data_IF_837456010899
#
_entry.id   IF_837456010899
#
_cell.length_a   1.000
_cell.length_b   1.000
_cell.length_c   1.000
_cell.angle_alpha   90.00
_cell.angle_beta   90.00
_cell.angle_gamma   90.00
#
_symmetry.space_group_name_H-M   'P 1'
#
loop_
_entity.id
_entity.type
_entity.pdbx_description
1 polymer ?
#
# COMPACT_ATOMS: atom_id res chain seq x y z
N UNK A 1 -9.43 -0.68 24.99
CA UNK A 1 -9.47 0.74 24.48
C UNK A 1 -8.27 1.45 25.00
N UNK A 2 -7.25 0.71 25.75
CA UNK A 2 -5.95 1.01 26.45
C UNK A 2 -4.72 1.79 25.48
N UNK A 3 -4.64 1.95 24.22
CA UNK A 3 -3.97 2.49 22.83
C UNK A 3 -4.26 3.11 21.54
N UNK A 4 -5.37 4.00 22.26
CA UNK A 4 -5.79 4.78 21.14
C UNK A 4 -5.43 6.11 21.01
N UNK A 5 -4.57 7.22 20.96
CA UNK A 5 -3.86 8.22 21.08
C UNK A 5 -5.44 9.30 21.23
N UNK A 6 -5.09 10.03 22.00
CA UNK A 6 -6.44 11.02 22.32
C UNK A 6 -6.66 12.06 20.98
N UNK A 7 -6.06 12.30 20.09
CA UNK A 7 -6.29 13.04 18.79
C UNK A 7 -6.67 11.70 17.91
N UNK A 8 -6.54 10.91 17.23
CA UNK A 8 -7.15 9.44 17.04
C UNK A 8 -8.22 9.02 17.35
N UNK A 9 -8.94 9.46 18.43
CA UNK A 9 -10.23 9.41 19.02
C UNK A 9 -11.12 10.60 18.59
N UNK A 10 -10.66 11.71 18.73
CA UNK A 10 -11.50 12.74 18.46
C UNK A 10 -11.80 12.77 16.98
N UNK A 11 -10.78 12.11 16.11
CA UNK A 11 -11.11 12.36 14.59
C UNK A 11 -11.90 10.83 14.66
N UNK A 12 -12.10 10.06 14.99
CA UNK A 12 -13.07 8.95 14.85
C UNK A 12 -14.34 9.62 15.74
N UNK A 13 -14.57 9.82 16.36
CA UNK A 13 -15.90 10.77 16.90
C UNK A 13 -16.23 11.65 15.38
N UNK A 14 -15.05 12.58 15.67
CA UNK A 14 -15.62 13.78 14.44
C UNK A 14 -16.03 12.94 12.78
N UNK A 15 -15.39 11.63 12.51
CA UNK A 15 -15.50 10.74 11.18
C UNK A 15 -17.06 9.95 11.13
N UNK A 16 -17.47 9.88 12.68
CA UNK A 16 -18.93 9.47 12.98
C UNK A 16 -19.95 10.02 12.93
N UNK A 17 -19.33 11.51 13.53
CA UNK A 17 -20.40 12.71 12.96
C UNK A 17 -21.02 12.94 11.72
N UNK A 18 -19.58 13.22 10.83
CA UNK A 18 -20.07 13.39 9.86
C UNK A 18 -20.86 12.29 8.39
N UNK A 19 -20.38 11.62 9.33
CA UNK A 19 -21.48 10.20 8.29
C UNK A 19 -22.86 10.44 8.63
N UNK A 20 -23.09 11.05 9.64
CA UNK A 20 -24.73 11.40 9.86
C UNK A 20 -24.90 12.31 9.42
N UNK A 21 -23.97 13.45 8.98
CA UNK A 21 -24.51 14.91 8.40
C UNK A 21 -24.53 14.29 6.61
N UNK A 22 -23.13 13.26 5.89
CA UNK A 22 -23.77 13.60 4.46
C UNK A 22 -24.47 12.29 4.10
N UNK A 23 -25.31 11.54 5.36
CA UNK A 23 -26.43 10.97 5.06
C UNK A 23 -27.42 11.73 5.30
N UNK A 24 -27.53 12.76 5.57
CA UNK A 24 -28.35 13.60 5.95
C UNK A 24 -28.77 14.90 4.59
N UNK A 25 -30.28 14.65 4.99
CA UNK A 25 -31.04 15.72 3.17
C UNK A 25 -29.91 17.30 3.18
N UNK A 26 -30.19 17.36 4.86
CA UNK A 26 -29.00 18.56 4.77
C UNK A 26 -27.77 18.75 3.65
N UNK A 27 -27.08 18.00 3.70
CA UNK A 27 -25.99 17.62 2.91
C UNK A 27 -26.74 18.55 1.55
N UNK A 28 -27.38 17.01 0.69
CA UNK A 28 -27.86 17.59 -0.48
C UNK A 28 -28.82 19.19 -0.70
N UNK A 29 -28.84 19.95 0.63
CA UNK A 29 -30.02 20.94 0.46
C UNK A 29 -28.75 21.83 -0.13
N UNK A 30 -27.24 21.81 0.86
CA UNK A 30 -26.46 22.81 1.05
C UNK A 30 -25.60 22.88 -0.46
N UNK A 31 -25.90 21.53 -0.90
CA UNK A 31 -25.26 21.61 -3.08
C UNK A 31 -25.72 22.35 -3.79
N UNK A 32 -27.29 22.45 -3.38
CA UNK A 32 -28.09 23.49 -4.16
C UNK A 32 -27.71 24.59 -4.28
N UNK A 33 -27.15 25.21 -3.34
CA UNK A 33 -26.28 26.41 -2.97
C UNK A 33 -25.22 26.55 -3.44
N UNK A 34 -24.67 25.81 -3.76
CA UNK A 34 -23.18 25.88 -4.63
C UNK A 34 -22.77 26.05 -5.88
N UNK A 35 -24.09 25.82 -6.76
CA UNK A 35 -24.77 26.65 -8.25
C UNK A 35 -23.71 25.48 -9.09
N UNK A 36 -24.19 26.15 -10.44
CA UNK A 36 -23.61 25.20 -11.54
C UNK A 36 -22.50 24.68 -12.08
N UNK A 37 -21.62 25.44 -11.05
CA UNK A 37 -20.38 24.89 -10.78
C UNK A 37 -19.80 23.37 -11.39
N UNK A 38 -20.63 22.56 -11.16
CA UNK A 38 -20.52 21.26 -11.50
C UNK A 38 -20.88 20.87 -12.86
N UNK A 39 -20.55 21.70 -13.70
CA UNK A 39 -19.95 21.35 -15.70
C UNK A 39 -18.43 22.04 -15.51
N UNK A 40 -17.39 22.19 -14.47
CA UNK A 40 -16.17 22.26 -14.52
C UNK A 40 -15.86 21.52 -15.52
N UNK A 41 -14.25 22.63 -16.20
CA UNK A 41 -13.75 21.23 -17.60
C UNK A 41 -13.02 20.29 -16.52
N UNK A 42 -12.76 19.42 -16.39
CA UNK A 42 -11.67 18.24 -16.26
C UNK A 42 -10.95 18.40 -17.21
N UNK A 43 -9.34 18.58 -16.48
CA UNK A 43 -8.46 18.07 -17.18
C UNK A 43 -7.69 16.71 -17.11
N UNK A 44 -7.36 15.85 -18.08
CA UNK A 44 -7.16 15.03 -18.17
C UNK A 44 -5.74 14.89 -17.83
N UNK A 45 -5.55 14.79 -16.34
CA UNK A 45 -4.00 14.93 -15.79
C UNK A 45 -2.88 14.09 -15.49
N UNK A 46 -3.92 12.42 -15.14
CA UNK A 46 -3.09 11.18 -14.85
C UNK A 46 -1.94 10.77 -15.94
N UNK A 47 -0.60 10.04 -15.69
CA UNK A 47 -0.31 9.55 -16.42
C UNK A 47 0.00 8.19 -16.13
N UNK A 48 -0.05 7.43 -17.07
CA UNK A 48 -0.22 5.64 -17.27
C UNK A 48 1.52 5.36 -17.24
N UNK A 49 1.86 5.14 -15.72
CA UNK A 49 3.09 4.26 -15.49
C UNK A 49 3.07 3.34 -15.74
N UNK A 50 1.88 2.26 -14.84
CA UNK A 50 1.97 0.78 -14.63
C UNK A 50 0.70 0.71 -16.01
N UNK A 51 0.77 0.02 -16.42
CA UNK A 51 -0.08 -0.72 -17.55
C UNK A 51 -1.40 -1.67 -17.25
N UNK A 52 -2.51 -1.54 -17.20
CA UNK A 52 -3.31 -2.61 -16.50
C UNK A 52 -3.04 -4.46 -17.11
N UNK A 53 -3.48 -5.50 -16.73
CA UNK A 53 -3.39 -6.37 -17.33
C UNK A 53 -4.71 -6.92 -18.49
N UNK A 54 -4.30 -6.70 -19.63
CA UNK A 54 -5.24 -7.32 -20.65
C UNK A 54 -6.09 -8.77 -20.43
N UNK A 55 -5.85 -9.80 -19.43
CA UNK A 55 -6.58 -10.75 -19.11
C UNK A 55 -7.28 -10.41 -18.34
N UNK A 56 -7.14 -10.20 -17.33
CA UNK A 56 -7.99 -9.12 -16.05
C UNK A 56 -9.34 -7.97 -16.74
N UNK A 57 -8.67 -7.26 -17.87
CA UNK A 57 -10.06 -6.46 -18.56
C UNK A 57 -11.03 -7.62 -19.08
N UNK A 58 -10.38 -8.91 -20.17
CA UNK A 58 -11.22 -9.59 -20.72
C UNK A 58 -12.12 -10.25 -20.02
N UNK A 59 -11.37 -10.62 -18.38
CA UNK A 59 -12.49 -11.61 -17.25
C UNK A 59 -13.62 -10.51 -17.10
N UNK A 60 -13.33 -9.11 -16.44
CA UNK A 60 -14.08 -8.25 -16.12
C UNK A 60 -15.44 -7.91 -17.07
N UNK A 61 -15.06 -7.73 -18.51
CA UNK A 61 -15.89 -7.50 -20.01
C UNK A 61 -17.03 -8.57 -19.97
N UNK A 62 -16.36 -9.93 -19.16
CA UNK A 62 -17.80 -10.70 -19.31
C UNK A 62 -18.29 -11.07 -18.01
N UNK A 63 -18.20 -9.89 -17.23
CA UNK A 63 -19.14 -9.80 -16.00
C UNK A 63 -18.05 -11.11 -14.57
N UNK A 64 -16.68 -11.24 -15.11
CA UNK A 64 -16.07 -12.00 -13.65
C UNK A 64 -15.06 -10.94 -13.22
N UNK A 65 -15.45 -10.92 -11.66
CA UNK A 65 -14.81 -9.74 -10.71
C UNK A 65 -13.45 -11.15 -9.79
N UNK A 66 -12.16 -10.97 -10.13
CA UNK A 66 -11.75 -11.01 -9.48
C UNK A 66 -10.18 -10.39 -8.57
N UNK A 67 -11.15 -10.26 -7.28
CA UNK A 67 -10.05 -9.73 -6.28
C UNK A 67 -9.92 -10.11 -5.18
N UNK A 68 -8.62 -10.13 -4.79
CA UNK A 68 -8.28 -10.47 -3.50
C UNK A 68 -8.06 -11.98 -3.41
N UNK A 69 -7.59 -12.84 -4.37
CA UNK A 69 -7.98 -14.52 -4.33
C UNK A 69 -9.14 -14.79 -4.68
N UNK A 70 -10.35 -13.88 -4.88
CA UNK A 70 -11.94 -14.26 -4.79
C UNK A 70 -12.52 -14.20 -6.07
N UNK A 71 -12.63 -14.70 -6.81
CA UNK A 71 -13.78 -14.56 -8.05
C UNK A 71 -15.21 -14.58 -8.02
N UNK A 72 -15.93 -13.75 -8.05
CA UNK A 72 -17.43 -13.83 -8.36
C UNK A 72 -17.76 -13.74 -9.95
N UNK A 73 -18.55 -13.75 -10.27
CA UNK A 73 -19.50 -13.44 -11.89
C UNK A 73 -20.50 -12.77 -11.18
N UNK A 74 -20.23 -11.32 -11.26
CA UNK A 74 -21.35 -10.48 -11.24
C UNK A 74 -22.48 -9.82 -12.40
N UNK A 75 -21.88 -10.26 -13.79
CA UNK A 75 -22.81 -9.67 -15.07
C UNK A 75 -22.01 -8.22 -15.31
N UNK A 76 -22.10 -7.95 -16.56
CA UNK A 76 -21.97 -6.66 -16.90
C UNK A 76 -23.02 -5.78 -17.57
N UNK A 77 -24.24 -4.96 -16.34
CA UNK A 77 -23.43 -4.25 -15.53
C UNK A 77 -23.65 -5.36 -14.14
N UNK A 78 -23.26 -5.09 -12.94
CA UNK A 78 -22.76 -6.20 -11.65
C UNK A 78 -24.04 -6.14 -11.30
N UNK A 79 -24.91 -7.12 -11.10
CA UNK A 79 -26.33 -7.73 -10.21
C UNK A 79 -26.06 -6.79 -9.16
N UNK A 80 -24.56 -6.97 -8.55
CA UNK A 80 -24.80 -5.82 -7.23
C UNK A 80 -23.11 -5.52 -6.91
N UNK A 81 -23.27 -4.31 -6.27
CA UNK A 81 -21.95 -3.86 -6.34
C UNK A 81 -21.33 -3.91 -5.04
N UNK A 82 -22.77 -4.45 -3.95
CA UNK A 82 -22.49 -4.73 -2.18
C UNK A 82 -22.71 -6.20 -2.37
N UNK A 83 -22.04 -7.40 -2.86
CA UNK A 83 -22.07 -8.23 -2.91
C UNK A 83 -22.21 -9.00 -1.58
N UNK A 84 -23.01 -9.89 -1.13
CA UNK A 84 -22.91 -10.76 -0.05
C UNK A 84 -21.68 -11.34 0.35
N UNK A 85 -21.38 -12.32 1.56
CA UNK A 85 -20.59 -13.35 1.59
C UNK A 85 -19.14 -13.20 1.15
N UNK A 86 -18.62 -11.53 0.84
CA UNK A 86 -17.43 -11.50 0.40
C UNK A 86 -16.73 -10.50 1.80
N UNK A 87 -15.08 -10.19 1.48
CA UNK A 87 -14.65 -9.27 2.86
C UNK A 87 -14.99 -8.06 2.54
N UNK A 88 -14.93 -6.70 3.47
CA UNK A 88 -15.19 -5.71 2.84
C UNK A 88 -14.03 -4.92 1.75
N UNK A 89 -12.81 -5.91 1.71
CA UNK A 89 -11.35 -5.70 0.97
C UNK A 89 -11.91 -5.66 -0.07
N UNK A 90 -12.70 -6.91 -0.54
CA UNK A 90 -12.85 -7.25 -1.84
C UNK A 90 -13.91 -6.13 -2.54
N UNK A 91 -15.46 -6.14 -1.50
CA UNK A 91 -16.19 -4.96 -1.80
C UNK A 91 -15.39 -3.72 -2.33
N UNK A 92 -14.06 -3.27 -1.21
CA UNK A 92 -13.79 -1.93 -1.54
C UNK A 92 -13.18 -1.96 -3.25
N UNK A 93 -12.06 -2.66 -3.48
CA UNK A 93 -11.82 -3.18 -4.85
C UNK A 93 -12.22 -3.44 -5.90
N UNK A 94 -14.02 -3.42 -5.58
CA UNK A 94 -14.83 -3.55 -7.04
C UNK A 94 -14.76 -1.81 -6.92
N UNK A 95 -14.98 -0.86 -5.79
CA UNK A 95 -15.24 0.40 -5.91
C UNK A 95 -13.29 1.30 -5.88
N UNK A 96 -12.55 0.49 -6.09
CA UNK A 96 -11.67 1.45 -6.59
C UNK A 96 -11.27 1.78 -7.93
N UNK A 97 -11.80 1.18 -9.28
CA UNK A 97 -11.85 1.11 -10.33
C UNK A 97 -10.55 1.29 -10.89
N UNK A 98 -9.49 0.87 -10.32
CA UNK A 98 -7.80 0.55 -10.74
C UNK A 98 -8.99 -0.61 -12.00
N UNK A 99 -9.13 -1.50 -12.17
CA UNK A 99 -9.71 -2.37 -12.98
C UNK A 99 -9.86 -1.38 -14.14
N UNK A 100 -10.68 -0.10 -14.08
CA UNK A 100 -10.05 0.75 -15.86
C UNK A 100 -8.79 0.79 -16.36
N UNK A 101 -7.51 0.38 -15.40
CA UNK A 101 -6.68 0.02 -16.58
C UNK A 101 -6.58 -1.40 -17.34
N UNK A 102 -7.37 -2.46 -16.74
CA UNK A 102 -7.57 -3.48 -17.50
C UNK A 102 -8.06 -3.75 -18.06
N UNK A 103 -9.38 -3.01 -18.24
CA UNK A 103 -10.39 -2.61 -19.62
C UNK A 103 -9.72 -2.34 -20.54
N UNK A 104 -8.95 -1.08 -20.21
CA UNK A 104 -8.48 -0.80 -21.17
C UNK A 104 -6.96 -1.08 -21.99
N UNK A 105 -6.60 -1.39 -20.96
CA UNK A 105 -5.47 -2.65 -21.75
C UNK A 105 -5.77 -4.06 -22.39
N UNK A 106 -7.44 -4.33 -22.35
CA UNK A 106 -8.43 -4.61 -23.03
C UNK A 106 -9.04 -4.36 -24.15
N UNK A 107 -9.18 -3.17 -24.56
CA UNK A 107 -10.10 -2.56 -25.45
C UNK A 107 -11.35 -2.50 -25.47
N UNK A 108 -11.71 -2.39 -23.77
CA UNK A 108 -13.40 -2.93 -23.32
C UNK A 108 -13.51 -1.62 -23.03
N UNK A 109 -14.06 -0.58 -24.01
CA UNK A 109 -14.08 0.69 -23.64
C UNK A 109 -15.90 0.76 -23.40
N UNK A 110 -16.86 -0.06 -23.99
CA UNK A 110 -18.27 -0.28 -23.63
C UNK A 110 -18.66 -0.57 -22.54
N UNK A 111 -18.18 -1.93 -22.05
CA UNK A 111 -18.01 -2.40 -21.18
C UNK A 111 -17.54 -1.57 -20.02
N UNK A 112 -16.32 -0.66 -19.97
CA UNK A 112 -15.99 0.41 -18.44
C UNK A 112 -16.97 1.36 -18.74
N UNK A 113 -17.83 1.63 -19.96
CA UNK A 113 -18.26 3.07 -19.84
C UNK A 113 -19.65 2.11 -19.37
N UNK A 114 -20.59 1.02 -19.75
CA UNK A 114 -21.62 0.74 -19.04
C UNK A 114 -21.50 0.25 -17.38
N UNK A 115 -20.40 -0.51 -16.86
CA UNK A 115 -20.00 -0.54 -15.58
C UNK A 115 -19.85 0.91 -14.36
N UNK A 116 -19.28 2.21 -14.83
CA UNK A 116 -19.12 3.44 -14.67
C UNK A 116 -20.82 4.14 -14.52
N UNK A 117 -21.40 4.39 -16.09
CA UNK A 117 -22.65 4.62 -15.61
C UNK A 117 -23.74 3.90 -15.16
N UNK A 118 -23.80 2.52 -14.95
CA UNK A 118 -24.24 2.13 -13.70
C UNK A 118 -24.01 2.08 -12.80
N UNK A 119 -22.94 2.50 -12.08
CA UNK A 119 -21.82 2.69 -10.85
C UNK A 119 -22.56 4.03 -10.20
N UNK A 120 -22.56 5.19 -11.67
CA UNK A 120 -22.95 6.49 -11.12
C UNK A 120 -24.83 6.84 -10.62
N UNK A 121 -25.00 5.75 -11.45
CA UNK A 121 -26.70 6.02 -10.98
C UNK A 121 -26.73 5.66 -9.59
N UNK A 122 -26.36 4.05 -9.13
CA UNK A 122 -26.31 3.33 -8.16
C UNK A 122 -25.26 4.46 -6.89
N UNK A 123 -23.95 5.06 -6.94
CA UNK A 123 -23.16 5.50 -5.95
C UNK A 123 -22.95 6.93 -6.24
N UNK A 124 -23.87 7.75 -7.45
CA UNK A 124 -23.70 9.13 -7.55
C UNK A 124 -23.62 10.13 -6.38
N UNK A 125 -24.67 9.90 -5.67
CA UNK A 125 -24.58 10.34 -3.94
C UNK A 125 -24.04 9.46 -2.84
N UNK A 126 -23.93 10.40 -1.81
CA UNK A 126 -23.13 9.52 -0.72
C UNK A 126 -23.21 7.99 -0.56
N UNK A 127 -22.79 7.23 -0.20
CA UNK A 127 -23.02 6.15 0.21
C UNK A 127 -21.88 5.58 1.54
N UNK A 128 -21.60 5.66 2.47
CA UNK A 128 -21.02 5.08 3.50
C UNK A 128 -19.54 4.18 3.08
N UNK A 129 -19.93 3.16 2.21
CA UNK A 129 -18.63 2.36 1.87
C UNK A 129 -18.34 2.45 0.90
N UNK A 130 -18.84 2.89 -0.66
CA UNK A 130 -18.42 3.27 -2.21
C UNK A 130 -18.30 4.49 -1.48
N UNK A 131 -17.98 5.70 -0.92
CA UNK A 131 -17.34 6.91 -0.43
C UNK A 131 -16.68 6.75 1.00
N UNK A 132 -16.18 5.65 1.30
CA UNK A 132 -15.42 5.37 1.98
C UNK A 132 -13.77 6.32 1.56
N UNK A 133 -12.90 7.12 2.08
CA UNK A 133 -12.26 7.88 1.75
C UNK A 133 -10.91 7.14 1.12
N UNK A 134 -10.64 5.85 1.83
CA UNK A 134 -9.49 5.07 0.50
C UNK A 134 -10.12 4.81 -0.94
N UNK A 135 -11.67 3.94 -0.78
CA UNK A 135 -11.98 4.21 -2.11
C UNK A 135 -12.21 5.08 -3.25
N UNK A 136 -12.83 6.18 -2.61
CA UNK A 136 -12.47 7.28 -3.20
C UNK A 136 -11.12 8.04 -4.15
N UNK A 137 -10.76 7.72 -3.02
CA UNK A 137 -9.15 8.68 -3.31
C UNK A 137 -8.39 7.44 -4.81
N UNK A 138 -8.04 6.26 -4.37
CA UNK A 138 -8.05 4.82 -5.64
C UNK A 138 -9.10 5.17 -6.39
N UNK A 139 -10.24 5.55 -6.78
CA UNK A 139 -11.28 5.87 -8.12
C UNK A 139 -11.15 7.25 -8.72
N UNK A 140 -10.74 8.61 -7.86
CA UNK A 140 -10.38 9.55 -8.59
C UNK A 140 -9.18 9.39 -9.37
N UNK A 141 -8.27 8.84 -8.52
CA UNK A 141 -7.09 9.12 -9.48
C UNK A 141 -7.07 7.68 -10.84
N UNK A 142 -7.99 6.81 -10.38
CA UNK A 142 -8.08 5.83 -11.97
C UNK A 142 -8.83 6.66 -12.62
N UNK A 143 -9.69 7.48 -12.43
CA UNK A 143 -11.11 8.19 -12.85
C UNK A 143 -10.60 9.60 -14.07
N UNK A 144 -9.31 10.13 -13.31
CA UNK A 144 -8.20 10.85 -13.95
C UNK A 144 -7.10 10.78 -14.68
N UNK A 145 -7.04 9.40 -14.33
CA UNK A 145 -5.90 8.55 -15.82
C UNK A 145 -6.51 8.02 -16.41
N UNK A 146 -7.64 7.71 -16.13
CA UNK A 146 -8.24 6.62 -17.78
C UNK A 146 -9.38 7.35 -18.28
N UNK A 147 -10.16 8.55 -17.35
CA UNK A 147 -11.16 8.74 -18.28
C UNK A 147 -11.41 9.48 -19.29
N UNK A 148 -10.15 10.22 -20.14
CA UNK A 148 -10.18 10.39 -21.51
C UNK A 148 -10.64 9.18 -22.48
N UNK A 149 -10.38 8.28 -22.23
CA UNK A 149 -10.22 6.82 -23.01
C UNK A 149 -11.64 6.51 -22.31
N UNK A 150 -12.18 6.58 -21.27
CA UNK A 150 -13.58 6.16 -20.95
C UNK A 150 -14.26 7.12 -21.77
N UNK A 151 -14.27 8.19 -21.58
CA UNK A 151 -15.07 8.99 -22.59
C UNK A 151 -14.97 9.51 -23.82
N UNK A 152 -14.05 8.86 -24.51
CA UNK A 152 -14.59 8.56 -26.21
C UNK A 152 -15.36 8.14 -26.39
N UNK A 153 -15.92 8.74 -27.53
CA UNK A 153 -17.19 8.61 -27.79
C UNK A 153 -18.55 8.05 -26.90
N UNK A 154 -18.55 8.70 -26.18
CA UNK A 154 -19.44 8.74 -25.04
C UNK A 154 -20.43 10.22 -25.38
N UNK A 155 -22.04 9.42 -24.95
CA UNK A 155 -22.88 10.64 -24.90
C UNK A 155 -22.56 12.07 -23.94
N UNK A 156 -22.98 12.88 -24.47
CA UNK A 156 -23.34 14.20 -23.20
C UNK A 156 -23.62 13.69 -22.06
N UNK A 157 -24.83 13.45 -21.68
CA UNK A 157 -25.50 12.82 -20.78
C UNK A 157 -24.38 12.05 -19.62
N UNK A 158 -23.72 10.87 -19.98
CA UNK A 158 -23.02 10.23 -19.68
C UNK A 158 -21.44 11.12 -19.31
N UNK A 159 -21.10 11.97 -19.79
CA UNK A 159 -19.96 12.59 -19.50
C UNK A 159 -20.31 13.42 -18.67
N UNK A 160 -21.36 14.04 -18.95
CA UNK A 160 -21.79 15.15 -17.44
C UNK A 160 -22.04 14.73 -16.26
N UNK A 161 -22.23 13.24 -16.15
CA UNK A 161 -22.69 12.80 -14.97
C UNK A 161 -21.41 12.50 -14.49
N UNK A 162 -20.11 11.83 -15.11
CA UNK A 162 -19.28 11.52 -14.97
C UNK A 162 -18.21 12.45 -14.44
N UNK A 163 -18.43 14.13 -15.07
CA UNK A 163 -17.88 15.34 -14.50
C UNK A 163 -18.39 15.43 -12.83
N UNK A 164 -19.67 15.65 -12.95
CA UNK A 164 -20.02 15.93 -11.59
C UNK A 164 -19.71 14.83 -10.79
N UNK A 165 -19.71 14.14 -11.00
CA UNK A 165 -19.41 13.10 -9.69
C UNK A 165 -17.78 12.63 -9.39
N UNK A 166 -16.99 13.17 -10.47
CA UNK A 166 -15.34 13.83 -10.28
C UNK A 166 -15.42 14.68 -9.39
N UNK A 167 -16.15 16.05 -9.72
CA UNK A 167 -16.00 17.04 -8.83
C UNK A 167 -16.55 16.63 -7.32
N UNK A 168 -17.74 16.05 -7.32
CA UNK A 168 -18.45 15.82 -5.73
C UNK A 168 -17.69 14.39 -5.16
N UNK A 169 -16.56 13.97 -5.50
CA UNK A 169 -15.78 13.25 -4.82
C UNK A 169 -14.65 13.57 -4.49
N UNK A 170 -14.02 14.84 -4.95
CA UNK A 170 -13.01 15.31 -4.83
C UNK A 170 -13.22 16.51 -3.69
N UNK A 171 -14.42 16.86 -3.84
CA UNK A 171 -15.47 18.17 -2.69
C UNK A 171 -15.23 17.20 -1.48
N UNK A 172 -15.31 15.51 -1.49
CA UNK A 172 -15.95 14.99 -0.34
C UNK A 172 -14.62 14.77 0.05
N UNK A 173 -13.61 14.26 -0.74
CA UNK A 173 -12.71 13.94 -0.14
C UNK A 173 -11.37 15.37 0.49
N UNK A 174 -12.17 16.32 0.18
CA UNK A 174 -11.33 17.03 1.05
C UNK A 174 -11.28 17.38 2.19
N UNK A 175 -12.62 16.99 2.74
CA UNK A 175 -13.12 16.95 4.23
C UNK A 175 -13.18 15.64 5.02
N UNK A 176 -12.64 14.91 4.05
CA UNK A 176 -12.81 13.24 4.70
C UNK A 176 -11.28 12.09 4.49
N UNK A 177 -10.11 13.27 4.85
CA UNK A 177 -8.78 12.12 4.68
C UNK A 177 -8.56 11.36 5.79
N UNK A 178 -8.09 10.14 5.83
CA UNK A 178 -7.97 9.23 6.96
C UNK A 178 -6.54 9.96 7.79
N UNK A 179 -6.99 10.79 8.06
CA UNK A 179 -5.93 11.19 9.66
C UNK A 179 -5.90 10.71 10.38
N UNK A 180 -6.90 9.93 11.08
CA UNK A 180 -6.99 9.12 12.36
C UNK A 180 -6.20 7.68 12.04
N UNK A 181 -6.01 7.32 10.37
CA UNK A 181 -5.33 5.93 10.06
C UNK A 181 -3.75 6.22 10.27
N UNK A 182 -3.65 7.66 9.28
CA UNK A 182 -2.76 8.43 8.63
C UNK A 182 -1.79 7.49 7.70
N UNK A 183 -0.52 6.85 7.82
CA UNK A 183 -0.09 5.51 7.09
C UNK A 183 0.01 6.14 5.40
N UNK A 184 0.22 4.98 4.73
CA UNK A 184 -0.60 4.42 3.63
C UNK A 184 -1.84 4.87 2.89
N UNK A 185 -2.62 5.13 3.56
CA UNK A 185 -4.14 5.58 3.92
C UNK A 185 -3.97 7.00 3.65
N UNK A 186 -3.81 7.75 4.45
CA UNK A 186 -3.16 9.08 4.25
C UNK A 186 -2.61 9.94 2.81
N UNK A 187 -1.67 9.22 2.85
CA UNK A 187 -0.85 9.05 1.39
C UNK A 187 -1.69 9.23 0.34
N UNK A 188 -2.49 7.92 -0.25
CA UNK A 188 -3.24 7.66 -0.98
C UNK A 188 -4.57 8.84 -1.65
N UNK A 189 -5.08 9.23 0.01
CA UNK A 189 -6.04 10.80 0.01
C UNK A 189 -5.72 11.70 -0.44
N UNK A 190 -3.98 12.13 0.20
CA UNK A 190 -3.65 13.34 -0.51
C UNK A 190 -2.97 13.57 -1.97
N UNK A 191 -2.44 12.37 -2.38
CA UNK A 191 -1.99 12.06 -3.67
C UNK A 191 -3.54 12.20 -4.85
N UNK A 192 -4.76 11.95 -4.35
CA UNK A 192 -5.92 12.30 -4.92
C UNK A 192 -5.96 13.62 -5.00
N UNK A 193 -6.47 14.14 -3.67
CA UNK A 193 -6.26 15.46 -3.44
C UNK A 193 -5.65 16.28 -4.66
N UNK A 194 -4.20 16.06 -4.91
CA UNK A 194 -3.45 16.39 -5.89
C UNK A 194 -3.61 16.60 -7.53
N UNK A 195 -4.21 15.18 -7.72
CA UNK A 195 -4.58 14.92 -8.95
C UNK A 195 -6.52 15.94 -9.20
N UNK A 196 -6.93 15.98 -8.55
CA UNK A 196 -7.93 16.47 -8.51
C UNK A 196 -7.85 17.51 -8.48
N UNK A 197 -6.92 18.75 -7.75
CA UNK A 197 -6.88 20.29 -7.86
C UNK A 197 -5.99 20.77 -8.90
N UNK A 198 -5.33 19.46 -9.77
CA UNK A 198 -4.78 20.05 -10.75
C UNK A 198 -5.57 19.69 -12.00
N UNK A 199 -6.95 18.69 -11.67
CA UNK A 199 -7.98 18.41 -12.50
C UNK A 199 -9.23 19.14 -13.28
N UNK A 200 -9.66 19.49 -11.85
CA UNK A 200 -11.01 19.64 -11.80
C UNK A 200 -11.19 21.90 -11.87
N UNK A 201 -11.25 22.25 -12.77
CA UNK A 201 -11.25 23.63 -12.65
C UNK A 201 -12.09 24.32 -11.47
N UNK A 202 -11.49 25.48 -11.20
CA UNK A 202 -12.02 26.41 -9.32
C UNK A 202 -11.80 25.61 -8.57
N UNK A 203 -10.45 24.47 -8.20
CA UNK A 203 -10.09 23.24 -7.51
C UNK A 203 -8.37 23.54 -7.24
N UNK A 204 -8.16 24.45 -7.47
CA UNK A 204 -6.53 24.69 -7.37
C UNK A 204 -5.99 24.39 -5.78
N UNK A 205 -6.85 25.38 -4.90
CA UNK A 205 -6.75 24.62 -3.66
C UNK A 205 -6.52 23.41 -2.74
N UNK A 206 -7.13 22.41 -3.85
CA UNK A 206 -6.73 20.93 -3.16
C UNK A 206 -5.12 20.49 -4.09
N UNK A 207 -5.04 21.31 -4.77
CA UNK A 207 -3.83 21.01 -5.01
C UNK A 207 -2.42 21.50 -4.48
N UNK A 208 -2.71 22.94 -3.53
CA UNK A 208 -1.75 23.25 -2.70
C UNK A 208 -2.01 22.47 -1.47
N UNK A 209 -3.25 22.52 -0.68
CA UNK A 209 -3.41 21.79 0.70
C UNK A 209 -2.79 20.03 0.37
N UNK A 210 -2.96 19.24 -0.47
CA UNK A 210 -2.94 18.20 -1.19
C UNK A 210 -0.76 17.88 -1.33
N UNK A 211 -0.06 18.94 -1.83
CA UNK A 211 1.04 18.76 -2.06
C UNK A 211 1.54 19.05 -0.14
N UNK A 212 0.94 20.55 -0.01
CA UNK A 212 2.14 20.55 1.08
C UNK A 212 1.63 19.60 2.22
N UNK A 213 0.51 18.99 2.24
CA UNK A 213 0.16 17.83 3.43
C UNK A 213 1.13 16.47 3.28
N UNK A 214 1.23 16.45 1.56
CA UNK A 214 1.52 15.30 1.30
C UNK A 214 3.15 15.83 1.66
N UNK A 215 4.19 16.64 1.40
CA UNK A 215 5.61 16.94 1.72
C UNK A 215 5.56 16.72 3.33
N UNK A 216 4.18 17.31 4.23
CA UNK A 216 4.60 17.10 5.97
C UNK A 216 4.56 15.52 6.15
N UNK A 217 3.53 14.48 5.05
CA UNK A 217 3.68 13.36 5.91
C UNK A 217 4.76 12.68 5.33
N UNK A 218 5.43 12.94 4.73
CA UNK A 218 6.83 12.16 3.82
C UNK A 218 7.96 12.25 4.74
N UNK A 219 7.88 13.45 5.59
CA UNK A 219 8.56 14.04 6.74
C UNK A 219 8.54 12.91 8.06
N UNK A 220 6.79 12.29 7.99
CA UNK A 220 6.56 11.41 9.25
C UNK A 220 6.75 10.25 9.21
N UNK A 221 6.54 9.59 7.66
CA UNK A 221 6.31 8.38 7.51
C UNK A 221 7.41 7.63 6.33
N UNK A 222 8.67 8.74 6.08
CA UNK A 222 9.82 7.84 6.09
C UNK A 222 10.42 7.92 6.69
N UNK A 223 11.58 7.03 6.82
CA UNK A 223 12.72 6.83 8.19
C UNK A 223 13.90 7.62 7.30
N UNK A 224 14.65 7.77 8.18
CA UNK A 224 16.04 8.31 7.67
C UNK A 224 17.10 7.25 7.02
N UNK A 225 16.57 6.45 7.07
CA UNK A 225 17.28 5.68 5.24
C UNK A 225 16.17 5.26 4.83
N UNK A 226 15.00 5.84 4.70
CA UNK A 226 14.19 6.23 2.99
C UNK A 226 12.88 5.02 3.15
N UNK A 227 12.91 3.76 4.30
CA UNK A 227 11.94 3.43 4.19
C UNK A 227 10.80 3.67 4.67
N UNK A 228 9.53 3.18 4.03
CA UNK A 228 8.35 3.80 4.80
C UNK A 228 8.07 2.88 6.38
N UNK A 229 7.59 3.77 7.26
CA UNK A 229 7.33 3.85 8.46
C UNK A 229 6.34 2.48 9.38
N UNK A 230 5.78 1.94 7.98
CA UNK A 230 4.60 0.74 8.16
C UNK A 230 5.49 -0.61 8.05
N UNK A 231 6.95 -0.58 7.62
CA UNK A 231 8.03 -1.81 7.91
C UNK A 231 7.73 -2.98 6.82
N UNK A 232 6.26 -2.85 5.83
CA UNK A 232 6.39 -3.39 5.10
C UNK A 232 6.56 -3.69 3.91
N UNK A 233 7.29 -4.67 3.05
CA UNK A 233 8.04 -4.78 1.73
C UNK A 233 6.63 -4.17 0.76
N UNK A 234 5.14 -4.44 0.77
CA UNK A 234 4.03 -4.01 -0.09
C UNK A 234 3.85 -3.23 0.26
N UNK A 235 3.77 -2.61 1.21
CA UNK A 235 3.16 -0.81 1.27
C UNK A 235 4.20 0.08 1.47
N UNK A 236 5.84 -0.47 1.66
CA UNK A 236 6.80 0.49 0.37
C UNK A 236 6.78 0.79 -1.22
N UNK A 237 6.56 -0.76 -1.61
CA UNK A 237 5.95 -0.59 -3.01
C UNK A 237 5.21 0.85 -3.43
N UNK A 238 3.98 -0.11 -2.43
CA UNK A 238 2.47 1.03 -2.88
C UNK A 238 2.83 2.38 -2.87
N UNK A 239 3.33 2.93 -1.72
CA UNK A 239 3.61 4.49 -1.83
C UNK A 239 5.11 4.62 -2.24
N UNK A 240 6.17 3.78 -2.88
CA UNK A 240 6.57 4.29 -3.81
C UNK A 240 5.89 4.31 -5.10
N UNK A 241 5.55 3.49 -5.31
CA UNK A 241 3.89 3.79 -7.02
C UNK A 241 3.61 5.07 -6.89
N UNK A 242 2.85 5.31 -5.77
CA UNK A 242 2.11 6.72 -5.77
C UNK A 242 2.69 7.72 -5.72
N UNK A 243 4.14 7.89 -5.15
CA UNK A 243 5.34 8.85 -5.43
C UNK A 243 5.65 9.17 -7.23
N UNK A 244 5.81 8.04 -7.91
CA UNK A 244 6.49 7.78 -8.92
C UNK A 244 5.26 8.61 -9.93
N UNK A 245 3.82 8.32 -9.58
CA UNK A 245 2.93 8.60 -10.66
C UNK A 245 2.72 10.25 -10.29
N UNK A 246 2.68 10.54 -9.14
CA UNK A 246 2.89 11.98 -8.55
C UNK A 246 4.04 12.48 -9.40
N UNK A 247 5.05 12.31 -9.44
CA UNK A 247 6.24 12.44 -9.80
C UNK A 247 6.00 13.32 -11.19
N UNK A 248 5.26 11.81 -11.76
CA UNK A 248 4.87 12.09 -13.07
C UNK A 248 3.99 12.93 -14.18
N UNK A 249 2.98 13.01 -13.44
CA UNK A 249 2.05 14.13 -12.85
C UNK A 249 2.53 15.69 -13.27
N UNK A 250 3.10 15.63 -12.11
CA UNK A 250 3.68 17.16 -12.27
C UNK A 250 4.86 17.29 -13.18
N UNK A 251 5.74 16.63 -13.57
CA UNK A 251 6.07 16.90 -14.59
C UNK A 251 5.24 16.85 -16.26
N UNK A 252 4.41 16.37 -16.44
CA UNK A 252 3.35 16.51 -17.76
C UNK A 252 2.48 17.89 -17.35
N UNK A 253 2.21 18.35 -16.20
CA UNK A 253 2.14 19.87 -16.12
C UNK A 253 2.78 20.71 -16.23
N UNK A 254 4.59 20.84 -17.05
CA UNK A 254 5.28 21.63 -16.99
C UNK A 254 6.22 21.82 -15.56
N UNK A 255 5.58 21.67 -14.88
CA UNK A 255 6.33 22.05 -13.47
C UNK A 255 7.65 20.75 -13.35
N UNK A 256 8.03 20.58 -12.43
CA UNK A 256 8.79 19.70 -11.67
C UNK A 256 8.33 19.21 -9.96
N UNK A 257 8.81 18.04 -10.07
CA UNK A 257 8.79 17.72 -8.65
C UNK A 257 9.56 18.17 -7.29
N UNK A 258 8.87 18.49 -6.47
CA UNK A 258 9.67 18.96 -5.22
C UNK A 258 10.98 18.14 -4.74
N UNK A 259 11.86 19.13 -4.35
CA UNK A 259 12.88 17.84 -3.94
C UNK A 259 12.85 16.77 -2.90
N UNK A 260 12.21 17.38 -2.04
CA UNK A 260 11.84 16.47 -1.18
C UNK A 260 10.90 15.10 -1.51
N UNK A 261 10.04 15.28 -2.57
CA UNK A 261 9.09 14.17 -3.33
C UNK A 261 10.45 13.48 -4.39
N UNK A 262 11.41 13.81 -4.89
CA UNK A 262 12.18 13.37 -5.50
C UNK A 262 13.11 12.86 -4.51
N UNK A 263 13.71 12.71 -3.37
CA UNK A 263 14.52 12.32 -2.42
C UNK A 263 13.50 11.12 -2.24
N UNK A 264 12.24 11.38 -1.40
CA UNK A 264 11.45 10.18 -0.86
C UNK A 264 11.01 8.97 -1.97
N UNK A 265 11.27 9.50 -3.40
CA UNK A 265 11.53 8.17 -4.62
C UNK A 265 12.69 7.28 -4.48
N UNK A 266 13.46 8.18 -4.61
CA UNK A 266 14.74 7.40 -4.75
C UNK A 266 15.06 6.74 -3.11
N UNK A 267 14.85 7.56 -1.85
CA UNK A 267 15.61 7.01 -0.40
C UNK A 267 14.19 5.59 -0.43
N UNK A 268 13.35 5.85 -0.85
CA UNK A 268 12.10 4.27 -1.07
C UNK A 268 12.86 3.35 -1.98
N UNK A 269 12.97 3.71 -3.44
CA UNK A 269 13.54 3.00 -4.16
C UNK A 269 14.63 2.10 -3.55
N UNK A 270 15.22 2.81 -2.66
CA UNK A 270 16.87 2.31 -2.42
C UNK A 270 16.68 0.89 -0.98
N UNK A 271 15.37 1.45 -0.20
CA UNK A 271 14.56 0.51 0.76
C UNK A 271 14.10 -0.74 0.55
N UNK A 272 12.81 -0.46 -0.89
CA UNK A 272 12.66 -1.21 -1.45
C UNK A 272 13.45 -2.48 -1.90
N UNK A 273 14.56 -2.08 -3.01
CA UNK A 273 15.65 -2.78 -2.97
C UNK A 273 16.52 -3.80 -2.16
N UNK A 274 16.65 -3.64 -0.92
CA UNK A 274 17.20 -4.28 0.28
C UNK A 274 16.17 -5.06 0.39
N UNK A 275 14.73 -5.46 -0.03
CA UNK A 275 13.91 -5.92 0.41
C UNK A 275 13.01 -6.80 -0.74
N UNK A 276 13.98 -6.97 -2.21
CA UNK A 276 13.54 -8.20 -3.58
C UNK A 276 14.46 -9.11 -3.45
N UNK A 277 14.19 -10.12 -3.23
CA UNK A 277 15.19 -11.62 -3.43
C UNK A 277 15.75 -11.40 -4.79
N UNK A 278 16.12 -12.51 -5.22
CA UNK A 278 17.06 -12.64 -6.23
C UNK A 278 16.03 -13.01 -7.66
N UNK A 279 14.89 -13.60 -7.27
CA UNK A 279 14.15 -13.89 -8.09
C UNK A 279 13.24 -12.80 -8.26
N UNK A 280 13.92 -11.65 -7.95
CA UNK A 280 12.92 -10.40 -8.27
C UNK A 280 11.74 -9.83 -7.69
N UNK A 281 11.54 -10.65 -6.82
CA UNK A 281 10.24 -10.17 -6.23
C UNK A 281 10.54 -10.20 -4.71
N UNK A 282 9.45 -9.44 -4.02
CA UNK A 282 9.39 -9.09 -2.70
C UNK A 282 9.26 -9.90 -1.72
N UNK A 283 10.48 -9.73 -0.35
CA UNK A 283 10.23 -10.64 0.60
C UNK A 283 8.71 -10.43 1.14
N UNK A 284 8.27 -11.28 1.90
CA UNK A 284 7.49 -12.04 2.57
C UNK A 284 6.97 -11.24 4.02
N UNK A 285 8.02 -10.40 5.08
CA UNK A 285 7.88 -9.96 6.17
C UNK A 285 6.71 -8.92 6.49
N UNK A 286 6.23 -8.96 7.40
CA UNK A 286 4.98 -8.12 8.60
C UNK A 286 3.85 -8.03 7.14
N UNK A 287 2.76 -7.30 6.82
CA UNK A 287 1.53 -7.35 6.09
C UNK A 287 2.01 -7.35 4.51
N UNK A 288 3.24 -8.00 3.95
CA UNK A 288 3.71 -8.16 2.58
C UNK A 288 3.32 -9.34 1.73
N UNK A 289 3.01 -9.14 0.48
CA UNK A 289 2.52 -10.32 -0.50
C UNK A 289 3.53 -10.35 -1.58
N UNK A 290 3.27 -11.56 -2.76
CA UNK A 290 4.33 -11.47 -3.86
C UNK A 290 3.85 -10.33 -4.65
N UNK A 291 4.71 -9.64 -5.44
CA UNK A 291 4.41 -8.56 -6.37
C UNK A 291 5.29 -9.31 -7.49
N UNK A 292 4.85 -9.60 -8.75
CA UNK A 292 5.19 -9.86 -10.43
C UNK A 292 7.12 -9.62 -10.23
N UNK A 293 8.05 -9.97 -10.93
CA UNK A 293 9.15 -9.57 -10.91
C UNK A 293 9.15 -8.23 -11.88
N UNK A 294 9.01 -8.40 -12.80
CA UNK A 294 8.41 -7.36 -14.13
C UNK A 294 7.95 -5.99 -13.67
N UNK A 295 6.85 -5.81 -12.10
CA UNK A 295 6.41 -5.24 -11.66
C UNK A 295 7.66 -4.04 -10.59
N UNK A 296 8.18 -5.06 -9.88
CA UNK A 296 8.98 -4.28 -8.77
C UNK A 296 10.42 -3.99 -9.82
N UNK A 297 10.84 -4.72 -10.72
CA UNK A 297 12.09 -4.00 -11.38
C UNK A 297 11.24 -2.89 -12.08
N UNK A 298 10.42 -2.90 -12.79
CA UNK A 298 9.96 -1.42 -13.07
C UNK A 298 9.50 -0.17 -11.88
N UNK A 299 8.99 -0.35 -10.64
CA UNK A 299 9.02 0.30 -9.71
C UNK A 299 10.42 0.99 -9.29
N UNK A 300 11.61 -0.20 -8.95
CA UNK A 300 13.17 0.55 -9.13
C UNK A 300 13.76 1.22 -10.66
N UNK A 301 13.48 0.59 -11.08
CA UNK A 301 14.22 1.75 -12.45
C UNK A 301 13.42 2.71 -12.38
N UNK A 302 11.89 2.75 -12.65
CA UNK A 302 11.57 4.27 -12.19
C UNK A 302 12.23 5.26 -11.59
N UNK A 303 12.27 4.87 -10.08
CA UNK A 303 12.45 5.02 -8.99
C UNK A 303 13.84 5.84 -9.39
N UNK A 304 15.06 5.51 -9.94
CA UNK A 304 16.52 5.62 -10.36
C UNK A 304 17.43 5.07 -9.46
N UNK A 305 16.90 4.00 -8.82
CA UNK A 305 18.03 3.69 -8.12
C UNK A 305 18.71 2.80 -8.85
N UNK A 306 19.91 2.46 -8.85
CA UNK A 306 21.29 1.97 -9.68
C UNK A 306 21.19 0.20 -8.52
N UNK A 307 20.80 -0.88 -9.37
CA UNK A 307 20.83 -2.44 -8.73
C UNK A 307 22.53 -2.50 -8.11
N UNK A 308 23.85 -2.28 -8.46
CA UNK A 308 24.91 -1.42 -7.86
C UNK A 308 24.40 -1.28 -6.24
N UNK A 309 23.71 -0.20 -6.06
CA UNK A 309 23.83 0.70 -4.94
C UNK A 309 22.59 0.63 -3.73
N UNK A 310 22.73 -0.98 -3.80
CA UNK A 310 21.39 -1.34 -2.88
C UNK A 310 22.31 -1.40 -1.50
N UNK A 311 21.48 -0.96 -0.11
CA UNK A 311 22.47 -0.87 1.00
C UNK A 311 22.02 -2.34 1.45
N UNK A 312 22.91 -2.36 2.46
CA UNK A 312 23.36 -4.03 2.99
C UNK A 312 22.41 -3.63 4.13
N UNK A 313 22.05 -2.95 5.04
CA UNK A 313 20.99 -2.42 5.34
C UNK A 313 20.03 -1.24 5.74
N UNK A 314 18.79 -1.50 6.52
CA UNK A 314 18.08 -0.18 6.70
C UNK A 314 17.86 -0.52 8.42
N UNK A 315 19.08 0.67 8.95
CA UNK A 315 18.86 0.44 10.36
C UNK A 315 17.95 0.99 11.01
N UNK A 316 16.88 1.81 10.53
CA UNK A 316 15.82 2.57 10.90
C UNK A 316 14.69 1.63 10.75
N UNK A 317 14.20 1.19 9.87
CA UNK A 317 13.58 0.24 9.27
C UNK A 317 13.85 -1.47 10.16
N UNK A 318 15.06 -1.51 10.56
CA UNK A 318 15.18 -2.59 11.15
C UNK A 318 15.07 -3.37 10.22
N UNK A 319 16.05 -3.77 8.70
CA UNK A 319 16.29 -4.74 7.82
C UNK A 319 17.52 -4.67 7.90
N UNK A 320 18.07 -6.68 7.37
CA UNK A 320 19.62 -6.39 7.05
C UNK A 320 19.44 -7.63 6.17
N UNK A 321 20.27 -7.37 5.04
CA UNK A 321 20.93 -8.23 4.31
C UNK A 321 22.23 -8.74 3.84
N UNK A 322 22.53 -10.28 3.66
CA UNK A 322 23.91 -10.31 3.31
C UNK A 322 23.52 -11.46 2.14
N UNK A 323 24.60 -10.85 0.67
CA UNK A 323 24.67 -11.94 0.04
C UNK A 323 25.84 -12.24 -0.38
N UNK A 324 26.18 -13.65 -0.46
CA UNK A 324 27.25 -14.56 -0.50
C UNK A 324 27.43 -15.43 -1.54
N UNK A 325 28.52 -16.00 -2.38
CA UNK A 325 28.97 -16.98 -3.40
C UNK A 325 28.61 -16.32 -4.84
N UNK A 326 28.65 -16.93 -6.07
CA UNK A 326 28.38 -16.26 -7.42
C UNK A 326 27.36 -17.07 -8.04
N UNK A 327 26.21 -16.90 -8.89
CA UNK A 327 25.62 -17.39 -9.88
C UNK A 327 24.37 -17.72 -8.63
N UNK A 328 24.00 -19.35 -9.46
CA UNK A 328 23.08 -19.81 -8.88
C UNK A 328 23.61 -20.56 -7.55
N UNK A 329 24.66 -20.89 -7.78
CA UNK A 329 24.77 -21.17 -6.15
C UNK A 329 25.01 -19.95 -5.08
N UNK A 330 25.01 -18.60 -5.61
CA UNK A 330 24.58 -17.54 -4.24
C UNK A 330 23.84 -17.26 -3.00
N UNK A 331 23.94 -17.66 -2.06
CA UNK A 331 23.50 -17.32 -1.11
C UNK A 331 22.69 -15.74 -0.75
N UNK A 332 21.37 -15.33 -0.22
CA UNK A 332 21.25 -14.21 0.33
C UNK A 332 20.00 -14.85 1.34
N UNK A 333 20.27 -13.51 2.32
CA UNK A 333 19.28 -13.88 3.64
C UNK A 333 19.00 -12.10 3.47
N UNK A 334 17.81 -12.37 4.16
CA UNK A 334 17.53 -10.89 4.70
C UNK A 334 16.47 -11.59 5.81
N UNK A 335 16.67 -10.51 6.55
CA UNK A 335 16.64 -10.76 8.02
C UNK A 335 15.47 -9.11 8.81
N UNK A 336 14.75 -9.52 9.30
CA UNK A 336 13.75 -8.48 10.29
C UNK A 336 14.29 -8.37 11.41
N UNK A 337 15.14 -7.32 12.38
CA UNK A 337 14.83 -6.74 13.45
C UNK A 337 14.93 -5.61 13.48
N UNK A 338 13.54 -4.83 13.04
CA UNK A 338 13.10 -3.49 13.11
C UNK A 338 12.12 -4.00 14.50
N UNK A 339 11.79 -2.38 15.12
CA UNK A 339 10.56 -2.31 15.87
C UNK A 339 9.65 -2.80 15.50
N UNK A 340 8.52 -3.22 16.62
CA UNK A 340 6.79 -3.65 15.53
C UNK A 340 6.42 -2.45 15.32
N UNK A 341 6.30 -2.37 13.78
CA UNK A 341 5.36 -0.84 13.33
C UNK A 341 5.95 0.17 13.80
N UNK A 342 4.75 1.41 13.30
CA UNK A 342 4.82 2.62 14.17
C UNK A 342 4.03 2.57 15.15
N UNK A 343 4.26 3.23 16.59
CA UNK A 343 3.33 3.33 17.53
C UNK A 343 2.05 3.60 17.52
N UNK A 344 1.86 4.20 16.37
CA UNK A 344 0.44 4.70 15.86
C UNK A 344 -0.30 4.07 15.38
N UNK A 345 0.17 3.00 14.51
CA UNK A 345 -0.74 2.32 13.57
C UNK A 345 0.23 0.82 13.46
N UNK A 346 0.43 0.04 14.82
CA UNK A 346 0.88 -1.04 14.42
C UNK A 346 0.10 -2.43 13.98
N UNK A 347 -0.93 -2.00 12.88
CA UNK A 347 -2.03 -2.62 12.32
C UNK A 347 -1.26 -3.97 11.42
N UNK A 348 -0.31 -3.62 11.18
CA UNK A 348 0.52 -4.52 9.67
C UNK A 348 1.43 -5.06 10.09
N UNK A 349 2.04 -5.09 11.65
CA UNK A 349 3.51 -5.29 11.32
C UNK A 349 2.40 -6.83 12.07
N UNK A 350 3.61 -8.30 12.02
CA UNK A 350 3.22 -9.51 12.12
C UNK A 350 4.29 -10.04 14.19
N UNK A 351 3.87 -10.89 14.63
CA UNK A 351 4.97 -11.14 15.68
C UNK A 351 6.09 -12.19 15.02
N UNK A 352 6.90 -11.29 14.17
CA UNK A 352 8.22 -11.92 13.22
C UNK A 352 9.72 -11.26 13.48
N UNK A 353 9.39 -10.36 14.65
CA UNK A 353 11.14 -9.56 14.93
C UNK A 353 12.14 -10.97 14.84
N UNK A 354 13.31 -10.75 14.21
CA UNK A 354 14.40 -11.98 13.87
C UNK A 354 13.76 -12.85 13.67
N UNK A 355 12.96 -12.71 12.61
CA UNK A 355 12.70 -13.66 11.25
C UNK A 355 13.71 -13.45 10.00
N UNK A 356 13.72 -14.21 9.46
CA UNK A 356 14.38 -14.35 8.22
C UNK A 356 14.42 -14.98 6.77
N UNK A 357 14.50 -14.52 5.85
CA UNK A 357 14.60 -15.62 4.29
C UNK A 357 15.42 -16.03 4.00
N UNK A 358 15.59 -16.70 3.11
CA UNK A 358 16.93 -17.46 2.31
C UNK A 358 16.54 -17.77 1.32
N UNK A 359 17.25 -17.30 0.66
CA UNK A 359 17.17 -17.98 -1.27
C UNK A 359 18.79 -18.56 -1.57
N UNK A 360 18.52 -19.28 -2.16
CA UNK A 360 20.01 -19.95 -2.98
C UNK A 360 19.82 -19.67 -4.54
N UNK A 361 20.68 -18.85 -5.18
CA UNK A 361 19.69 -18.54 -6.42
C UNK A 361 18.91 -17.37 -6.38
N UNK A 362 17.93 -18.22 -6.87
CA UNK A 362 16.56 -17.53 -7.07
C UNK A 362 15.58 -18.47 -6.66
N UNK A 363 16.01 -19.81 -6.23
CA UNK A 363 15.01 -20.37 -5.71
C UNK A 363 15.05 -19.85 -3.97
N UNK A 364 13.39 -20.00 -3.21
CA UNK A 364 13.14 -19.60 -2.00
C UNK A 364 13.21 -20.59 -1.44
N UNK A 365 14.13 -20.31 -0.31
CA UNK A 365 14.74 -22.06 0.75
C UNK A 365 13.77 -21.50 2.11
N UNK A 366 14.11 -20.74 2.45
CA UNK A 366 13.43 -20.28 4.10
C UNK A 366 12.26 -19.36 3.29
N UNK A 367 11.39 -19.19 3.52
CA UNK A 367 10.05 -18.18 3.26
C UNK A 367 9.47 -17.96 4.95
N UNK A 368 8.88 -16.46 4.99
CA UNK A 368 7.65 -16.49 5.45
C UNK A 368 6.34 -16.57 5.12
N UNK A 369 5.52 -17.07 5.83
CA UNK A 369 3.90 -17.09 4.85
C UNK A 369 3.34 -16.04 4.80
N UNK A 370 3.77 -14.91 4.95
CA UNK A 370 3.15 -13.69 4.49
C UNK A 370 1.85 -13.51 4.63
N UNK A 371 0.92 -12.53 4.25
CA UNK A 371 0.15 -11.77 4.74
C UNK A 371 -1.19 -12.71 4.45
N UNK A 372 -1.34 -13.27 3.37
CA UNK A 372 -2.67 -14.27 2.43
C UNK A 372 -3.99 -13.46 2.40
N UNK A 373 -4.49 -12.94 3.49
CA UNK A 373 -5.76 -12.14 3.54
C UNK A 373 -6.25 -11.56 4.85
N UNK A 374 -6.76 -10.56 5.08
CA UNK A 374 -6.53 -9.64 6.25
C UNK A 374 -8.25 -10.08 7.18
N UNK A 375 -9.38 -10.37 6.64
CA UNK A 375 -11.01 -10.12 7.16
C UNK A 375 -10.79 -12.41 6.83
N UNK A 376 -10.19 -13.25 7.50
CA UNK A 376 -9.92 -14.54 7.15
C UNK A 376 -9.62 -14.64 8.62
N UNK A 377 -10.57 -16.53 8.68
CA UNK A 377 -9.83 -17.25 10.36
C UNK A 377 -8.37 -17.51 10.33
N UNK A 378 -7.49 -17.72 9.35
CA UNK A 378 -5.84 -17.53 9.52
C UNK A 378 -5.29 -16.72 9.49
N UNK A 379 -5.72 -15.02 9.76
CA UNK A 379 -5.14 -14.06 10.32
C UNK A 379 -4.32 -13.91 10.95
N UNK A 380 -4.69 -14.37 11.89
CA UNK A 380 -4.08 -13.87 13.33
C UNK A 380 -2.96 -15.25 13.33
N UNK A 381 -3.32 -16.54 12.88
CA UNK A 381 -1.96 -17.61 12.68
C UNK A 381 -0.87 -16.99 11.96
N UNK A 382 -1.56 -16.53 10.70
CA UNK A 382 -0.28 -16.60 9.43
C UNK A 382 0.40 -14.99 10.60
N UNK A 383 -0.60 -14.24 11.32
CA UNK A 383 0.60 -13.05 11.65
C UNK A 383 1.57 -13.64 12.79
N UNK A 384 1.28 -14.99 13.45
CA UNK A 384 1.64 -15.45 14.61
C UNK A 384 3.28 -15.68 14.38
N UNK A 385 4.07 -15.80 15.47
CA UNK A 385 5.50 -16.23 15.44
C UNK A 385 6.22 -17.45 15.00
N UNK A 386 5.09 -18.61 14.91
CA UNK A 386 5.10 -20.04 14.43
C UNK A 386 4.83 -19.81 12.79
N UNK A 387 4.59 -18.48 12.35
CA UNK A 387 4.12 -18.24 10.76
C UNK A 387 5.44 -18.48 9.75
N UNK A 388 6.41 -17.91 11.15
CA UNK A 388 7.96 -17.41 10.69
C UNK A 388 8.85 -18.02 10.85
N UNK A 389 9.99 -17.67 10.45
CA UNK A 389 11.21 -18.40 10.72
C UNK A 389 11.57 -17.94 12.00
N UNK A 390 11.14 -17.57 12.81
CA UNK A 390 12.00 -17.31 14.38
C UNK A 390 10.94 -18.22 15.72
N UNK A 391 11.73 -17.64 17.09
CA UNK A 391 11.64 -18.73 18.26
C UNK A 391 10.67 -18.16 18.40
N UNK A 392 9.39 -19.44 18.91
CA UNK A 392 8.51 -19.25 19.63
C UNK A 392 9.01 -19.61 20.98
N UNK A 393 8.58 -19.24 21.88
CA UNK A 393 8.70 -19.79 23.36
C UNK A 393 7.60 -19.71 24.20
N UNK A 394 7.49 -21.08 24.98
CA UNK A 394 6.15 -21.13 25.60
C UNK A 394 5.08 -21.52 24.56
N UNK A 395 5.25 -21.95 23.36
CA UNK A 395 4.32 -21.66 22.52
C UNK A 395 3.56 -20.63 22.49
N UNK A 396 3.95 -19.79 23.14
CA UNK A 396 3.52 -17.86 22.92
C UNK A 396 4.50 -17.04 21.75
N UNK A 397 3.91 -16.13 21.08
CA UNK A 397 4.02 -15.50 20.03
C UNK A 397 4.77 -13.91 20.73
N UNK A 398 5.86 -13.62 20.05
CA UNK A 398 6.72 -12.64 20.41
C UNK A 398 6.09 -10.90 20.58
N UNK A 399 5.33 -11.25 19.90
CA UNK A 399 4.74 -10.48 19.72
C UNK A 399 2.54 -10.46 19.86
N UNK A 400 1.63 -9.86 20.61
CA UNK A 400 0.45 -10.31 20.41
C UNK A 400 -0.19 -9.69 19.68
N UNK A 401 -0.70 -10.66 18.60
CA UNK A 401 -1.67 -10.08 17.67
C UNK A 401 -2.64 -11.12 18.06
N UNK A 402 -4.00 -10.03 17.78
CA UNK A 402 -4.95 -10.64 18.48
C UNK A 402 -6.58 -10.34 17.69
N UNK A 403 -5.64 -9.55 16.87
CA UNK A 403 -7.00 -9.47 15.67
C UNK A 403 -5.86 -8.22 14.38
N UNK A 404 -7.54 -8.60 12.88
CA UNK A 404 -6.81 -8.27 12.17
C UNK A 404 -5.93 -7.10 11.86
N UNK A 405 -6.35 -6.24 12.75
CA UNK A 405 -5.12 -5.17 12.97
C UNK A 405 -4.87 -4.46 14.28
N UNK A 406 -4.61 -5.76 15.56
CA UNK A 406 -4.23 -5.02 16.79
C UNK A 406 -3.12 -5.68 17.12
N UNK A 407 -2.25 -4.89 18.00
CA UNK A 407 -1.25 -5.54 18.24
C UNK A 407 -1.04 -4.68 19.62
N UNK A 408 -1.10 -5.55 20.58
CA UNK A 408 -0.67 -5.33 22.25
C UNK A 408 0.78 -5.38 22.56
N UNK A 409 1.12 -6.38 23.83
CA UNK A 409 2.85 -6.14 23.60
C UNK A 409 3.29 -6.81 22.75
N UNK A 410 4.39 -6.19 22.58
CA UNK A 410 5.55 -6.33 21.79
C UNK A 410 6.87 -6.36 21.85
N UNK A 411 7.61 -6.56 21.23
CA UNK A 411 9.37 -5.98 21.57
C UNK A 411 9.24 -4.52 21.08
N UNK A 412 10.17 -3.96 22.32
CA UNK A 412 10.20 -2.65 22.53
C UNK A 412 11.97 -2.24 22.33
N UNK A 413 12.72 -3.07 22.81
CA UNK A 413 14.09 -3.13 22.12
C UNK A 413 14.51 -4.40 21.65
N UNK A 414 14.79 -3.67 20.38
CA UNK A 414 15.19 -5.08 19.05
C UNK A 414 16.63 -4.21 18.75
N UNK A 415 17.36 -5.10 18.82
CA UNK A 415 18.58 -4.47 18.34
C UNK A 415 18.82 -5.28 16.96
N UNK A 416 19.76 -5.10 15.66
CA UNK A 416 20.19 -5.37 15.07
C UNK A 416 21.41 -5.00 14.35
N UNK A 417 22.54 -5.60 13.72
CA UNK A 417 23.91 -5.52 13.77
C UNK A 417 24.32 -6.79 12.29
N UNK A 418 24.85 -6.06 11.34
CA UNK A 418 25.70 -6.69 10.13
C UNK A 418 26.98 -6.90 10.91
N UNK A 419 28.07 -7.95 10.87
CA UNK A 419 29.44 -7.63 11.26
C UNK A 419 30.01 -8.67 10.28
N UNK A 420 31.48 -8.06 9.68
CA UNK A 420 32.26 -8.91 8.75
C UNK A 420 32.95 -9.61 9.73
N UNK A 421 32.77 -10.98 9.77
CA UNK A 421 34.03 -12.07 10.26
C UNK A 421 35.14 -12.10 9.24
N UNK A 422 35.83 -13.23 9.37
CA UNK A 422 37.32 -14.11 8.85
C UNK A 422 36.74 -14.33 7.82
N UNK A 423 37.86 -14.34 7.05
CA UNK A 423 37.65 -14.74 5.78
C UNK A 423 36.61 -14.33 4.81
N UNK A 424 35.87 -13.55 4.66
CA UNK A 424 34.88 -12.72 3.74
C UNK A 424 33.05 -13.22 4.33
N UNK A 425 33.55 -14.30 5.65
CA UNK A 425 32.23 -14.62 6.02
C UNK A 425 31.56 -13.42 6.88
N UNK A 426 29.75 -13.07 6.57
CA UNK A 426 29.44 -12.34 7.41
C UNK A 426 28.32 -12.81 8.57
N UNK A 427 28.26 -12.28 9.45
CA UNK A 427 27.23 -12.63 10.70
C UNK A 427 26.32 -11.56 10.61
N UNK A 428 24.90 -11.61 10.98
CA UNK A 428 23.77 -11.22 10.50
C UNK A 428 23.34 -11.44 12.10
N UNK A 429 23.27 -10.46 13.07
CA UNK A 429 22.51 -10.43 14.70
C UNK A 429 22.05 -9.74 15.03
N UNK A 430 21.39 -10.54 15.90
CA UNK A 430 20.00 -9.66 16.65
C UNK A 430 18.96 -10.09 18.04
N UNK A 431 19.17 -9.13 18.56
CA UNK A 431 18.13 -9.44 20.06
C UNK A 431 16.77 -8.62 20.35
N UNK A 432 15.86 -9.54 20.63
CA UNK A 432 14.54 -8.77 20.95
C UNK A 432 14.14 -9.01 22.61
N UNK A 433 13.80 -8.23 23.12
CA UNK A 433 12.31 -8.50 24.54
C UNK A 433 11.31 -8.82 24.30
N UNK A 434 10.70 -9.52 23.14
CA UNK A 434 9.67 -10.07 23.05
C UNK A 434 8.81 -10.93 24.29
N UNK A 435 10.19 -11.57 24.88
CA UNK A 435 9.26 -12.99 25.91
C UNK A 435 10.06 -12.41 27.32
N UNK A 436 10.64 -10.87 27.65
CA UNK A 436 10.70 -10.30 28.69
C UNK A 436 10.10 -11.12 29.92
N UNK A 437 8.52 -10.72 29.72
CA UNK A 437 7.34 -11.06 30.34
C UNK A 437 7.13 -12.61 30.72
N UNK A 438 8.06 -13.64 29.85
CA UNK A 438 8.41 -14.72 30.42
C UNK A 438 9.52 -15.20 30.68
N UNK A 439 10.33 -13.79 31.04
CA UNK A 439 12.04 -13.93 31.76
C UNK A 439 13.07 -14.46 30.56
N UNK A 440 12.58 -14.27 29.74
CA UNK A 440 13.56 -14.75 27.89
C UNK A 440 13.99 -13.49 27.30
N UNK A 441 15.15 -13.31 27.16
CA UNK A 441 15.69 -12.26 26.13
C UNK A 441 16.32 -13.28 24.54
N UNK A 442 15.72 -13.13 23.48
CA UNK A 442 16.11 -13.79 22.17
C UNK A 442 16.84 -13.38 21.75
N UNK A 443 17.65 -14.11 20.99
CA UNK A 443 19.12 -13.53 20.61
C UNK A 443 19.37 -14.45 19.24
N UNK A 444 19.57 -13.89 18.17
CA UNK A 444 20.26 -14.86 17.31
C UNK A 444 21.11 -14.12 16.57
N UNK A 445 21.62 -15.39 15.46
CA UNK A 445 22.71 -15.05 14.77
C UNK A 445 22.44 -16.02 13.23
N UNK A 446 23.07 -15.34 12.54
CA UNK A 446 23.08 -15.79 11.58
C UNK A 446 24.39 -16.03 10.52
N UNK A 447 25.43 -16.79 10.07
CA UNK A 447 26.31 -16.90 9.70
C UNK A 447 26.51 -17.36 7.97
N UNK A 448 26.78 -16.75 7.23
CA UNK A 448 27.05 -16.90 5.81
C UNK A 448 28.41 -16.83 5.68
N UNK A 449 28.92 -18.21 5.06
CA UNK A 449 30.57 -18.61 4.49
C UNK A 449 30.68 -17.65 3.28
N UNK A 450 31.68 -16.90 3.42
CA UNK A 450 32.23 -16.09 1.90
C UNK A 450 31.64 -16.63 0.91
N UNK A 451 32.17 -17.82 -0.12
CA UNK A 451 31.90 -18.63 -0.71
C UNK A 451 30.39 -18.42 -1.40
N UNK A 452 29.83 -18.30 -0.35
CA UNK A 452 28.01 -18.87 -0.08
C UNK A 452 27.95 -20.40 -0.05
N UNK A 453 28.85 -21.26 0.05
CA UNK A 453 29.21 -22.38 0.31
C UNK A 453 27.88 -22.89 1.46
N UNK A 454 27.85 -22.49 2.72
CA UNK A 454 27.41 -22.59 4.04
C UNK A 454 26.27 -21.48 4.52
N UNK A 455 25.58 -21.88 5.05
CA UNK A 455 24.73 -21.19 5.97
C UNK A 455 24.54 -21.76 7.81
N UNK A 456 24.64 -20.98 8.49
CA UNK A 456 24.79 -21.57 9.98
C UNK A 456 23.75 -20.31 10.69
N UNK A 457 22.68 -20.93 11.62
CA UNK A 457 22.15 -20.14 12.61
C UNK A 457 22.70 -20.88 13.81
N UNK A 458 22.31 -19.34 15.00
CA UNK A 458 22.06 -20.30 16.59
C UNK A 458 20.87 -18.92 16.95
N UNK A 459 20.34 -19.44 17.92
CA UNK A 459 19.28 -18.88 18.62
C UNK A 459 19.50 -19.44 20.05
N UNK A 460 19.92 -17.80 20.95
CA UNK A 460 20.15 -18.26 22.41
C UNK A 460 19.23 -17.04 23.59
#
# INVERSE_FOLDING_TARGET
MRFVPPAALLWRLWARGKRVYYASPLYEVGRVREGDASLAAVAWVGVELFPGDANAGRALAVGQFGFVGVNLELGVPPKSWLPKNVSALWVFNLHYFEWLADLRAAGKRAEAQALVADWLVAFGHYHPLAWHPYPTSLRLVAWLTHGKWLLEEADAEFAKAFYAAVARQADYLRWNCEWDLGGNHLLKNLKALVYAGLAVEGRREFFEFGMAELLRQLRVQLLADGAHDERSPLYMAQVLRDLLELRAVLKKQGGGAPKMLEQAVVGLGRALAVLVHPDGKLALFNDSAEMSAEYVERLLRLSGVDSDDVPEMLPQAGFVRAVRGKGDAALSVVMDGGVVGPDSNPGHAHADTLSFELCCGRERVVVNCGTYAYQHALRNVLRGTAAHSAVVVDGVNSAEVWGSFRVGRRPREVRLERRGQAVGEVALEGAHDGYRHLGVLCQRKILLAGDGSRVQGEDV
#
